data_IF_232373746433
#
_entry.id   IF_232373746433
#
_cell.length_a   1.000
_cell.length_b   1.000
_cell.length_c   1.000
_cell.angle_alpha   90.00
_cell.angle_beta   90.00
_cell.angle_gamma   90.00
#
_symmetry.space_group_name_H-M   'P 1'
#
loop_
_entity.id
_entity.type
_entity.pdbx_description
1 polymer ?
#
# COMPACT_ATOMS: atom_id res chain seq x y z
N UNK A 1 -0.26 20.35 -4.20
CA UNK A 1 1.59 19.83 -3.10
C UNK A 1 2.61 20.57 -4.23
N UNK A 2 2.94 21.83 -3.37
CA UNK A 2 4.22 22.41 -4.00
C UNK A 2 5.38 21.35 -3.31
N UNK A 3 6.17 21.11 -4.51
CA UNK A 3 7.57 20.46 -4.14
C UNK A 3 8.21 21.58 -3.60
N UNK A 4 8.43 21.18 -2.01
CA UNK A 4 9.81 22.73 -2.10
C UNK A 4 11.10 22.17 -2.26
N UNK A 5 11.63 22.17 -2.97
CA UNK A 5 13.23 22.44 -3.48
C UNK A 5 14.01 21.96 -2.72
N UNK A 6 14.71 20.71 -2.70
CA UNK A 6 15.81 20.43 -1.79
C UNK A 6 17.06 21.66 -2.04
N UNK A 7 17.20 22.14 -0.66
CA UNK A 7 18.48 22.73 -0.50
C UNK A 7 19.88 21.84 -0.46
N UNK A 8 20.20 22.03 -1.69
CA UNK A 8 21.31 21.14 -2.18
C UNK A 8 22.25 22.72 -1.34
N UNK A 9 23.34 22.98 -0.37
CA UNK A 9 24.00 23.65 -0.21
C UNK A 9 25.62 23.06 -0.85
N UNK A 10 25.73 23.42 -2.04
CA UNK A 10 26.94 23.05 -2.86
C UNK A 10 28.29 24.35 -2.22
N UNK A 11 28.91 23.88 -0.66
CA UNK A 11 30.11 23.85 -0.86
C UNK A 11 31.35 23.34 -1.68
N UNK A 12 32.36 23.90 -2.16
CA UNK A 12 32.96 23.36 -3.81
C UNK A 12 34.02 22.34 -3.52
N UNK A 13 33.59 21.25 -2.45
CA UNK A 13 34.25 19.67 -2.31
C UNK A 13 33.16 18.93 -1.92
N UNK A 14 32.26 18.87 -1.67
CA UNK A 14 31.60 17.64 -0.84
C UNK A 14 29.96 18.37 -1.03
N UNK A 15 29.05 16.91 -0.84
CA UNK A 15 27.68 17.16 -1.53
C UNK A 15 27.43 16.37 0.23
N UNK A 16 25.92 16.91 0.35
CA UNK A 16 25.55 17.07 1.72
C UNK A 16 23.99 16.59 1.21
N UNK A 17 23.67 15.49 1.83
CA UNK A 17 22.14 14.28 1.82
C UNK A 17 21.23 14.75 3.24
N UNK A 18 20.61 15.94 3.44
CA UNK A 18 20.16 16.06 5.05
C UNK A 18 19.17 14.66 5.25
N UNK A 19 18.54 14.29 4.44
CA UNK A 19 17.48 13.30 4.40
C UNK A 19 18.11 12.16 4.84
N UNK A 20 18.86 11.60 4.48
CA UNK A 20 19.97 10.53 5.12
C UNK A 20 20.82 11.01 6.35
N UNK A 21 21.35 12.38 6.56
CA UNK A 21 22.14 12.74 7.35
C UNK A 21 23.64 12.49 6.76
N UNK A 22 23.52 12.40 5.49
CA UNK A 22 25.31 12.10 4.21
C UNK A 22 25.75 12.52 3.77
N UNK A 23 27.03 13.05 4.65
CA UNK A 23 28.09 13.82 3.11
C UNK A 23 28.83 12.77 2.64
N UNK A 24 29.80 12.97 1.72
CA UNK A 24 30.50 12.51 0.55
C UNK A 24 31.41 13.69 -0.16
N UNK A 25 32.49 13.21 -0.55
CA UNK A 25 32.87 14.33 -0.85
C UNK A 25 33.62 13.51 -2.52
N UNK A 26 33.09 13.28 -3.37
CA UNK A 26 33.32 12.54 -4.60
C UNK A 26 34.91 12.82 -5.30
N UNK A 27 35.88 13.75 -5.19
CA UNK A 27 36.71 13.74 -5.49
C UNK A 27 37.80 13.38 -4.51
N UNK A 28 37.70 13.11 -3.23
CA UNK A 28 38.66 12.63 -2.19
C UNK A 28 39.35 11.20 -2.56
N UNK A 29 40.43 11.10 -2.61
CA UNK A 29 41.20 9.66 -3.37
C UNK A 29 42.32 9.84 -2.18
N UNK A 30 42.63 8.59 -1.44
CA UNK A 30 43.73 8.28 -0.71
C UNK A 30 44.87 7.90 -1.39
N UNK A 31 45.54 8.40 -1.39
CA UNK A 31 47.36 7.99 -1.94
C UNK A 31 48.34 7.09 -1.35
N UNK A 32 47.60 7.21 -0.17
CA UNK A 32 48.83 6.55 0.88
C UNK A 32 48.99 5.22 1.28
N UNK A 33 50.56 4.96 1.55
CA UNK A 33 50.67 3.59 1.53
C UNK A 33 51.10 3.23 2.97
N UNK A 34 50.86 3.75 3.98
CA UNK A 34 51.04 2.98 5.60
C UNK A 34 49.90 3.14 6.38
N UNK A 35 49.79 2.12 7.17
CA UNK A 35 47.78 2.06 8.18
C UNK A 35 47.60 3.01 8.68
N UNK A 36 48.64 3.69 9.54
CA UNK A 36 48.44 4.83 10.20
C UNK A 36 48.08 6.42 9.63
N UNK A 37 48.97 6.68 8.92
CA UNK A 37 48.77 7.66 7.81
C UNK A 37 47.22 8.08 7.40
N UNK A 38 47.11 6.77 7.06
CA UNK A 38 45.14 6.07 6.22
C UNK A 38 44.57 6.91 7.01
N UNK A 39 44.42 5.99 8.60
CA UNK A 39 44.12 6.56 9.68
C UNK A 39 43.83 7.78 9.92
N UNK A 40 44.82 8.46 10.32
CA UNK A 40 44.87 10.24 10.40
C UNK A 40 44.12 10.85 9.09
N UNK A 41 44.43 10.69 8.32
CA UNK A 41 43.31 11.31 6.92
C UNK A 41 42.03 10.78 6.84
N UNK A 42 41.68 9.41 7.28
CA UNK A 42 40.46 9.08 7.60
C UNK A 42 39.14 10.25 8.51
N UNK A 43 40.25 9.78 9.62
CA UNK A 43 39.72 10.67 10.62
C UNK A 43 39.75 12.40 10.72
N UNK A 44 40.82 12.45 10.20
CA UNK A 44 40.52 14.19 9.63
C UNK A 44 39.24 14.41 8.23
N UNK A 45 39.35 13.76 7.30
CA UNK A 45 37.89 14.23 6.60
C UNK A 45 36.78 13.81 7.13
N UNK A 46 37.02 12.54 7.97
CA UNK A 46 35.38 12.35 8.45
C UNK A 46 34.69 13.27 9.88
N UNK A 47 36.17 14.03 10.29
CA UNK A 47 35.45 15.38 10.71
C UNK A 47 34.96 16.57 9.95
N UNK A 48 36.01 16.85 8.89
CA UNK A 48 35.45 17.77 8.00
C UNK A 48 33.95 17.74 7.57
N UNK A 49 33.24 16.20 6.95
CA UNK A 49 32.16 15.94 6.42
C UNK A 49 31.46 15.67 7.71
N UNK A 50 31.47 15.28 9.01
CA UNK A 50 30.73 15.48 9.74
C UNK A 50 30.62 17.28 10.67
N UNK A 51 31.56 17.89 10.20
CA UNK A 51 30.90 19.19 10.79
C UNK A 51 30.07 19.76 9.64
N UNK A 52 30.70 19.29 8.41
CA UNK A 52 29.67 20.27 7.46
C UNK A 52 28.09 19.67 7.37
N UNK A 53 27.52 18.68 7.56
CA UNK A 53 26.22 18.10 8.21
C UNK A 53 25.77 18.78 9.47
N UNK A 54 26.44 18.58 10.14
CA UNK A 54 26.30 19.36 11.73
C UNK A 54 25.94 21.11 11.26
N UNK A 55 26.50 21.60 10.58
CA UNK A 55 26.20 22.81 10.12
C UNK A 55 24.97 22.83 9.45
N UNK A 56 24.59 22.33 8.22
CA UNK A 56 23.46 22.15 7.49
C UNK A 56 22.46 22.07 8.33
N UNK A 57 22.42 20.96 9.50
CA UNK A 57 21.41 20.91 10.29
C UNK A 57 21.18 22.20 11.10
N UNK A 58 21.88 22.38 11.82
CA UNK A 58 21.86 23.73 13.21
C UNK A 58 21.14 24.60 12.30
N UNK A 59 21.47 24.88 10.91
CA UNK A 59 20.91 25.65 10.15
C UNK A 59 19.32 25.88 10.08
N UNK A 60 18.96 25.04 9.76
CA UNK A 60 17.60 24.77 9.75
C UNK A 60 16.41 25.26 10.99
N UNK A 61 15.77 26.24 10.60
CA UNK A 61 14.50 26.18 11.49
C UNK A 61 13.85 25.30 12.43
N UNK A 62 13.65 24.99 13.83
CA UNK A 62 13.86 24.53 14.62
C UNK A 62 12.14 24.88 14.88
N UNK A 63 11.12 23.48 15.49
CA UNK A 63 9.83 23.34 15.37
C UNK A 63 9.63 23.06 17.14
N UNK A 64 9.21 24.19 17.57
CA UNK A 64 8.93 24.12 19.41
C UNK A 64 7.52 23.16 18.86
N UNK A 65 7.97 21.31 19.32
CA UNK A 65 7.03 20.44 20.01
C UNK A 65 6.50 20.23 21.82
N UNK A 66 6.05 19.56 21.85
CA UNK A 66 5.36 19.47 23.77
C UNK A 66 6.91 18.29 24.08
N UNK A 67 7.37 17.51 23.34
CA UNK A 67 9.02 16.64 23.60
C UNK A 67 10.31 17.49 23.65
N UNK A 68 10.56 18.73 22.96
CA UNK A 68 11.31 19.84 22.70
C UNK A 68 11.28 19.94 21.24
N UNK A 69 12.45 21.03 20.89
CA UNK A 69 12.61 21.31 19.75
C UNK A 69 13.18 20.14 18.20
N UNK A 70 12.14 19.95 17.37
CA UNK A 70 11.88 19.24 16.28
C UNK A 70 12.25 20.16 15.08
N UNK A 71 13.35 19.31 14.31
CA UNK A 71 13.75 19.81 13.12
C UNK A 71 13.53 18.98 12.14
N UNK A 72 12.61 19.18 11.00
CA UNK A 72 11.85 18.74 9.94
C UNK A 72 12.67 18.71 9.13
N UNK A 73 13.28 17.43 8.52
CA UNK A 73 14.52 16.92 7.43
C UNK A 73 13.77 17.14 6.15
N UNK A 74 14.50 17.37 5.38
CA UNK A 74 14.15 17.53 3.71
C UNK A 74 13.67 16.02 3.58
N UNK A 75 13.52 15.56 2.37
CA UNK A 75 13.39 14.38 1.76
C UNK A 75 14.17 13.99 1.30
N UNK A 76 15.02 12.58 1.19
CA UNK A 76 16.04 12.17 0.59
C UNK A 76 16.60 12.15 -0.39
N UNK A 77 17.54 12.84 -0.97
CA UNK A 77 18.32 13.15 -2.55
C UNK A 77 18.40 11.91 -2.80
N UNK A 78 19.60 10.72 -2.52
CA UNK A 78 19.64 9.64 -2.83
C UNK A 78 19.02 8.78 -3.10
N UNK A 79 18.33 8.25 -3.92
CA UNK A 79 17.31 7.31 -4.27
C UNK A 79 17.87 5.78 -4.22
N UNK A 80 17.41 4.92 -3.08
CA UNK A 80 17.79 3.90 -2.78
C UNK A 80 16.51 3.27 -3.52
N UNK A 81 16.91 1.86 -4.07
CA UNK A 81 16.27 0.65 -4.44
C UNK A 81 15.17 0.15 -3.07
N UNK A 82 14.11 0.00 -3.88
CA UNK A 82 12.92 -0.38 -2.69
C UNK A 82 13.70 -2.06 -2.73
N UNK A 83 13.36 -2.50 -1.19
CA UNK A 83 13.19 -3.54 -0.73
C UNK A 83 12.07 -4.67 -2.10
N UNK A 84 11.24 -4.16 -2.02
CA UNK A 84 9.55 -4.86 -2.19
C UNK A 84 9.35 -3.88 -3.51
N UNK A 85 8.93 -4.41 -4.39
CA UNK A 85 8.19 -3.87 -5.32
C UNK A 85 6.82 -3.08 -5.45
N UNK A 86 6.51 -2.47 -5.94
CA UNK A 86 5.47 -1.77 -6.18
C UNK A 86 4.11 -2.29 -6.22
N UNK A 87 3.10 -2.15 -5.19
CA UNK A 87 1.91 -3.27 -4.70
C UNK A 87 1.43 -2.85 -6.76
N UNK A 88 1.17 -4.53 -7.32
CA UNK A 88 0.85 -4.52 -8.32
C UNK A 88 -1.16 -3.98 -8.30
N UNK A 89 -1.61 -3.59 -8.80
CA UNK A 89 -2.76 -2.89 -8.93
C UNK A 89 -3.84 -4.03 -9.02
N UNK A 90 -4.51 -4.27 -8.15
CA UNK A 90 -5.60 -5.75 -7.91
C UNK A 90 -6.29 -6.00 -9.37
N UNK A 91 -6.37 -6.78 -9.92
CA UNK A 91 -7.03 -7.47 -11.24
C UNK A 91 -8.61 -7.04 -10.68
N UNK A 92 -9.09 -6.67 -11.80
CA UNK A 92 -11.12 -6.09 -11.84
C UNK A 92 -11.34 -7.81 -11.77
N UNK A 93 -12.52 -7.39 -10.48
CA UNK A 93 -13.73 -8.75 -10.67
C UNK A 93 -14.36 -8.98 -11.51
N UNK A 94 -14.66 -10.20 -12.06
CA UNK A 94 -16.25 -10.54 -12.93
C UNK A 94 -17.28 -8.96 -12.56
N UNK A 95 -17.48 -9.06 -11.47
CA UNK A 95 -18.42 -7.90 -11.00
C UNK A 95 -18.08 -6.82 -11.62
N UNK A 96 -16.74 -6.62 -11.43
CA UNK A 96 -16.67 -5.04 -11.87
C UNK A 96 -16.46 -4.85 -13.24
N UNK A 97 -15.73 -5.71 -14.07
CA UNK A 97 -16.58 -5.56 -15.54
C UNK A 97 -17.26 -5.88 -15.70
N UNK A 98 -18.44 -6.14 -15.34
CA UNK A 98 -20.01 -6.14 -16.08
C UNK A 98 -20.19 -4.87 -15.13
N UNK A 99 -20.18 -3.83 -14.46
CA UNK A 99 -20.54 -2.92 -13.60
C UNK A 99 -20.14 -1.73 -15.10
N UNK A 100 -18.42 -1.95 -14.80
CA UNK A 100 -18.14 -1.07 -15.95
C UNK A 100 -18.93 -1.51 -17.57
N UNK A 101 -18.78 -2.38 -17.77
CA UNK A 101 -19.54 -2.82 -19.05
C UNK A 101 -21.49 -2.25 -18.82
N UNK A 102 -21.80 -2.41 -17.73
CA UNK A 102 -23.19 -2.02 -17.94
C UNK A 102 -22.91 -0.11 -17.42
N UNK A 103 -22.15 0.58 -17.22
CA UNK A 103 -22.57 1.93 -16.77
C UNK A 103 -23.10 1.81 -14.79
N UNK A 104 -22.66 0.96 -14.14
CA UNK A 104 -23.63 1.25 -13.02
C UNK A 104 -22.86 1.55 -11.56
N UNK A 105 -22.41 2.63 -11.77
CA UNK A 105 -21.94 3.14 -10.48
C UNK A 105 -21.74 2.98 -9.18
N UNK A 106 -21.12 2.78 -8.38
CA UNK A 106 -21.02 2.22 -6.98
C UNK A 106 -21.61 3.57 -6.24
N UNK A 107 -22.99 3.55 -5.67
CA UNK A 107 -23.58 4.59 -4.75
C UNK A 107 -23.27 4.14 -3.42
N UNK A 108 -22.89 4.90 -2.84
CA UNK A 108 -22.91 5.14 -0.94
C UNK A 108 -24.41 4.22 -0.41
N UNK A 109 -24.65 3.30 0.53
CA UNK A 109 -25.22 2.78 0.92
C UNK A 109 -25.30 3.48 2.50
N UNK A 110 -26.82 4.00 2.96
CA UNK A 110 -27.00 4.70 4.54
C UNK A 110 -26.96 2.81 5.32
N UNK A 111 -26.27 3.51 6.11
CA UNK A 111 -26.26 2.48 7.45
C UNK A 111 -27.20 2.56 8.42
N UNK A 112 -28.22 3.24 8.28
CA UNK A 112 -29.57 2.89 8.88
C UNK A 112 -30.67 3.47 7.60
N UNK A 113 -31.76 2.57 8.20
CA UNK A 113 -32.85 2.91 7.31
C UNK A 113 -33.98 2.70 8.26
N UNK A 114 -35.04 2.99 7.77
CA UNK A 114 -36.21 3.31 8.28
C UNK A 114 -37.07 2.48 8.18
N UNK A 115 -37.54 1.52 9.52
CA UNK A 115 -38.48 -0.01 9.43
C UNK A 115 -40.37 1.20 9.61
N UNK A 116 -40.84 0.71 8.32
CA UNK A 116 -41.86 1.12 9.07
C UNK A 116 -42.82 0.35 9.53
N UNK A 117 -42.73 -0.86 10.02
CA UNK A 117 -43.13 -1.98 10.99
C UNK A 117 -42.41 -1.01 12.12
N UNK A 118 -41.66 -1.52 12.38
CA UNK A 118 -41.73 -0.04 13.92
C UNK A 118 -40.98 1.41 14.14
N UNK A 119 -41.28 1.60 13.40
CA UNK A 119 -41.56 3.54 12.95
C UNK A 119 -40.20 3.91 13.97
N UNK A 120 -39.36 2.95 12.95
CA UNK A 120 -37.87 3.53 13.91
C UNK A 120 -36.55 3.27 13.09
N UNK A 121 -35.79 3.77 13.20
CA UNK A 121 -34.18 3.80 12.59
C UNK A 121 -33.12 2.68 12.74
N UNK A 122 -33.52 1.21 11.98
CA UNK A 122 -32.78 0.55 12.53
C UNK A 122 -31.73 0.49 11.73
N UNK A 123 -30.33 -0.62 11.64
CA UNK A 123 -29.23 -1.08 10.89
C UNK A 123 -29.46 -1.64 10.25
N UNK A 124 -28.96 -0.95 9.00
CA UNK A 124 -29.37 -1.99 6.87
C UNK A 124 -28.30 -3.60 7.81
N UNK A 125 -27.32 -4.09 8.29
CA UNK A 125 -27.33 -5.11 8.75
C UNK A 125 -26.56 -4.99 10.04
N UNK A 126 -26.51 -6.24 10.79
CA UNK A 126 -25.77 -5.98 12.28
C UNK A 126 -26.92 -6.74 13.33
N UNK A 127 -26.75 -6.26 14.18
CA UNK A 127 -27.88 -6.36 15.59
C UNK A 127 -29.25 -4.82 15.25
N UNK A 128 -30.18 -5.48 15.98
CA UNK A 128 -31.39 -4.63 15.70
C UNK A 128 -31.74 -4.28 13.97
N UNK A 129 -31.21 -5.05 13.02
CA UNK A 129 -31.22 -5.05 11.20
C UNK A 129 -33.15 -4.70 10.94
N UNK A 130 -32.93 -3.95 10.34
CA UNK A 130 -33.89 -3.77 9.25
C UNK A 130 -34.39 -5.04 9.04
N UNK A 131 -35.42 -5.94 8.71
CA UNK A 131 -36.15 -7.01 8.21
C UNK A 131 -35.38 -8.22 8.82
N UNK A 132 -35.44 -8.41 9.95
CA UNK A 132 -34.69 -9.70 10.33
C UNK A 132 -35.68 -10.77 10.20
N UNK A 133 -35.25 -11.98 9.90
CA UNK A 133 -35.78 -12.94 10.02
C UNK A 133 -36.44 -13.90 10.72
N UNK A 134 -35.76 -13.71 11.93
CA UNK A 134 -36.23 -13.93 13.51
C UNK A 134 -37.45 -13.11 13.77
N UNK A 135 -37.32 -11.72 13.53
CA UNK A 135 -38.85 -11.21 14.12
C UNK A 135 -40.10 -11.12 13.21
N UNK A 136 -39.95 -12.10 12.40
CA UNK A 136 -41.28 -12.41 11.26
C UNK A 136 -41.76 -13.90 11.86
N UNK A 137 -42.96 -14.14 12.84
CA UNK A 137 -43.82 -14.56 13.43
C UNK A 137 -44.37 -15.83 12.58
N UNK A 138 -45.12 -15.17 11.68
CA UNK A 138 -45.96 -16.26 11.01
C UNK A 138 -45.15 -16.05 9.53
N UNK A 139 -45.56 -16.77 8.53
CA UNK A 139 -45.10 -16.94 7.18
C UNK A 139 -46.32 -17.85 6.42
N UNK A 140 -47.04 -16.77 5.57
CA UNK A 140 -48.04 -16.91 4.48
C UNK A 140 -47.67 -18.12 3.99
N UNK A 141 -48.94 -19.30 3.96
CA UNK A 141 -48.51 -20.08 2.96
C UNK A 141 -48.87 -19.98 1.43
N UNK A 142 -47.77 -20.32 0.33
CA UNK A 142 -48.26 -19.97 -1.15
C UNK A 142 -49.18 -21.51 -1.57
N UNK A 143 -49.86 -21.05 -2.10
CA UNK A 143 -51.07 -22.22 -2.67
C UNK A 143 -49.79 -23.48 -3.60
N UNK A 144 -48.87 -23.11 -3.52
CA UNK A 144 -47.83 -24.28 -4.20
C UNK A 144 -47.04 -24.77 -3.06
N UNK A 145 -46.75 -24.36 -1.97
CA UNK A 145 -45.49 -25.02 -1.13
C UNK A 145 -46.19 -26.29 -0.58
N UNK A 146 -45.24 -26.91 -0.65
CA UNK A 146 -45.48 -28.61 -0.14
C UNK A 146 -45.76 -28.91 1.42
N UNK A 147 -46.77 -29.01 1.62
CA UNK A 147 -47.54 -29.74 3.20
C UNK A 147 -46.76 -30.66 3.73
N UNK A 148 -45.73 -29.91 4.62
CA UNK A 148 -44.62 -30.81 5.74
C UNK A 148 -43.45 -30.26 5.63
N UNK A 149 -43.32 -29.21 4.64
CA UNK A 149 -41.70 -28.52 5.08
C UNK A 149 -41.85 -27.32 5.66
N UNK A 150 -41.36 -26.91 6.59
CA UNK A 150 -40.72 -25.76 7.35
C UNK A 150 -40.31 -24.94 6.26
N UNK A 151 -41.15 -23.42 6.43
CA UNK A 151 -40.68 -22.24 5.36
C UNK A 151 -39.46 -21.91 5.96
N UNK A 152 -39.34 -21.71 7.76
CA UNK A 152 -37.83 -21.18 8.19
C UNK A 152 -36.69 -22.10 8.11
N UNK A 153 -37.39 -23.01 8.40
CA UNK A 153 -35.56 -24.09 7.83
C UNK A 153 -35.44 -23.71 5.93
N UNK A 154 -36.64 -23.60 5.38
CA UNK A 154 -36.01 -23.30 3.89
C UNK A 154 -35.31 -21.83 3.41
N UNK A 155 -35.89 -20.92 4.32
CA UNK A 155 -35.13 -19.70 4.35
C UNK A 155 -33.77 -19.46 4.88
N UNK A 156 -33.40 -20.27 6.07
CA UNK A 156 -32.33 -20.64 6.31
C UNK A 156 -31.08 -20.73 5.05
N UNK A 157 -31.99 -22.13 4.92
CA UNK A 157 -30.80 -22.68 4.23
C UNK A 157 -30.81 -22.15 2.51
N UNK A 158 -31.53 -21.61 2.04
CA UNK A 158 -31.38 -20.64 1.03
C UNK A 158 -30.33 -19.32 1.25
N UNK A 159 -30.43 -18.73 2.70
CA UNK A 159 -29.49 -17.99 2.87
C UNK A 159 -28.15 -18.32 3.08
N UNK A 160 -27.68 -19.90 3.73
CA UNK A 160 -26.75 -20.63 4.01
C UNK A 160 -26.20 -20.82 2.19
N UNK A 161 -26.52 -20.88 1.49
CA UNK A 161 -26.57 -21.05 -0.06
C UNK A 161 -26.20 -19.90 -1.13
N UNK A 162 -26.75 -18.49 -0.46
CA UNK A 162 -26.63 -17.68 -0.94
C UNK A 162 -24.96 -17.49 -0.56
N UNK A 163 -24.55 -17.26 0.99
CA UNK A 163 -23.20 -17.29 1.19
C UNK A 163 -22.16 -18.42 0.36
N UNK A 164 -22.30 -19.32 0.87
CA UNK A 164 -21.69 -20.54 -0.02
C UNK A 164 -21.36 -19.90 -1.34
N UNK A 165 -22.48 -19.27 -2.00
CA UNK A 165 -22.57 -19.30 -3.51
C UNK A 165 -21.16 -17.95 -3.86
N UNK A 166 -21.63 -16.96 -2.71
CA UNK A 166 -20.54 -15.68 -2.64
C UNK A 166 -19.46 -16.01 -2.75
N UNK A 167 -18.85 -16.77 -1.66
CA UNK A 167 -17.66 -17.63 -1.29
C UNK A 167 -16.97 -18.33 -2.14
N UNK A 168 -17.61 -19.22 -2.98
CA UNK A 168 -17.06 -19.59 -4.05
C UNK A 168 -16.75 -18.55 -5.62
N UNK A 169 -17.42 -17.82 -5.63
CA UNK A 169 -17.23 -16.66 -6.41
C UNK A 169 -16.38 -15.57 -6.47
N UNK A 170 -15.81 -15.37 -5.08
CA UNK A 170 -14.51 -14.71 -4.35
C UNK A 170 -13.18 -15.43 -4.51
N UNK A 171 -13.66 -16.72 -4.00
CA UNK A 171 -12.65 -17.84 -4.33
C UNK A 171 -12.22 -18.12 -6.20
N UNK A 172 -13.25 -18.08 -6.93
CA UNK A 172 -13.01 -17.83 -8.17
C UNK A 172 -12.22 -16.94 -8.41
N UNK A 173 -12.36 -15.39 -8.14
CA UNK A 173 -11.78 -14.30 -8.94
C UNK A 173 -10.47 -13.98 -7.99
N UNK A 174 -10.45 -14.74 -7.31
CA UNK A 174 -8.63 -15.16 -6.16
C UNK A 174 -8.17 -15.76 -7.18
N UNK A 175 -8.53 -16.92 -7.60
CA UNK A 175 -7.91 -17.67 -8.68
C UNK A 175 -7.57 -17.39 -9.27
N UNK A 176 -8.50 -16.62 -10.23
CA UNK A 176 -8.08 -15.75 -11.41
C UNK A 176 -7.40 -14.71 -11.72
N UNK A 177 -6.92 -13.78 -10.58
CA UNK A 177 -6.36 -13.04 -10.02
C UNK A 177 -4.55 -13.56 -9.60
N UNK A 178 -4.85 -14.57 -9.20
CA UNK A 178 -3.07 -15.21 -8.97
C UNK A 178 -2.61 -15.82 -10.20
N UNK A 179 -3.46 -16.19 -11.51
CA UNK A 179 -2.60 -16.68 -12.79
C UNK A 179 -2.64 -15.49 -13.36
N UNK A 180 -3.36 -14.03 -12.91
CA UNK A 180 -2.68 -13.21 -14.07
C UNK A 180 -1.66 -12.46 -12.97
N UNK A 181 -1.37 -12.57 -12.13
CA UNK A 181 -0.18 -12.15 -11.25
C UNK A 181 1.13 -13.39 -11.74
N UNK A 182 0.86 -14.52 -12.15
CA UNK A 182 1.92 -15.29 -12.43
C UNK A 182 2.26 -15.42 -13.68
N UNK A 183 3.21 -14.94 -13.77
CA UNK A 183 4.42 -14.86 -15.14
C UNK A 183 4.25 -15.86 -15.97
N UNK A 184 3.58 -16.19 -17.46
CA UNK A 184 3.95 -17.21 -18.02
C UNK A 184 5.39 -17.48 -17.87
N UNK A 185 5.28 -19.32 -17.98
CA UNK A 185 6.92 -19.68 -18.01
C UNK A 185 7.73 -19.49 -18.65
N UNK A 186 7.49 -18.60 -19.70
CA UNK A 186 7.72 -18.95 -21.34
C UNK A 186 9.01 -17.69 -21.50
N UNK A 187 8.98 -16.60 -20.54
CA UNK A 187 10.00 -15.64 -20.72
C UNK A 187 10.86 -15.94 -19.82
N UNK A 188 11.68 -16.41 -18.82
CA UNK A 188 12.53 -16.41 -18.03
C UNK A 188 13.84 -17.49 -19.09
N UNK A 189 14.22 -16.37 -20.05
CA UNK A 189 15.37 -17.12 -20.52
C UNK A 189 16.23 -15.75 -20.15
N UNK A 190 17.20 -15.73 -19.77
CA UNK A 190 18.56 -15.28 -19.43
C UNK A 190 18.73 -13.95 -20.08
N UNK A 191 19.33 -13.04 -19.40
CA UNK A 191 20.10 -11.45 -19.24
C UNK A 191 21.66 -12.34 -19.03
N UNK A 192 22.22 -13.11 -19.89
CA UNK A 192 23.75 -12.91 -20.23
C UNK A 192 23.87 -12.71 -21.35
N UNK A 193 24.09 -11.17 -21.59
CA UNK A 193 24.97 -11.03 -22.97
C UNK A 193 26.58 -10.89 -22.59
N UNK A 194 27.10 -11.41 -22.41
CA UNK A 194 28.47 -11.41 -22.89
C UNK A 194 28.99 -11.26 -24.00
N UNK A 195 29.53 -9.74 -23.95
CA UNK A 195 30.05 -9.10 -25.34
C UNK A 195 31.33 -9.14 -25.37
N UNK A 196 31.90 -10.24 -26.60
CA UNK A 196 33.19 -10.68 -27.12
C UNK A 196 34.17 -9.26 -27.45
N UNK A 197 35.25 -9.17 -27.06
CA UNK A 197 35.90 -8.33 -27.95
C UNK A 197 36.55 -9.12 -29.23
N UNK A 198 36.30 -8.26 -30.61
CA UNK A 198 36.98 -8.71 -31.48
C UNK A 198 38.06 -7.35 -31.30
N UNK A 199 39.47 -7.58 -32.33
CA UNK A 199 40.33 -7.41 -32.93
C UNK A 199 40.33 -6.66 -33.89
N UNK A 200 40.69 -5.69 -34.68
CA UNK A 200 41.68 -5.40 -36.06
C UNK A 200 42.13 -4.04 -35.79
#
# INVERSE_FOLDING_TARGET
MAEEPAVVVASSSYEVDLGNLMAYDPSHHVATASREELRQECLRKGTELAQAVADVLFALPPNEDRDGPIIHLPPPTFRLPREKHLPKPKPPTKWELFAKAKGITKRKKNKREWDEQTQSWKRTHGYDRVNDDKDIPIIEAKLTDEPGVDPFAQRRDEKKKRVEKQEKNRLDNLKKAAKVGALPRLLSFTSIAVFPYFLS
#
